data_IF_937210573720
#
_entry.id   IF_937210573720
#
_cell.length_a   1.000
_cell.length_b   1.000
_cell.length_c   1.000
_cell.angle_alpha   90.00
_cell.angle_beta   90.00
_cell.angle_gamma   90.00
#
_symmetry.space_group_name_H-M   'P 1'
#
loop_
_entity.id
_entity.type
_entity.pdbx_description
1 polymer ?
#
# COMPACT_ATOMS: atom_id res chain seq x y z
N UNK A 1 3.38 -27.25 -23.73
CA UNK A 1 4.05 -26.69 -23.51
C UNK A 1 3.49 -26.17 -22.34
N UNK A 2 3.73 -26.20 -21.12
CA UNK A 2 3.57 -25.09 -20.00
C UNK A 2 4.24 -23.40 -20.28
N UNK A 3 3.86 -22.71 -20.28
CA UNK A 3 4.71 -21.34 -20.27
C UNK A 3 5.85 -22.07 -18.87
N UNK A 4 7.05 -21.21 -18.96
CA UNK A 4 7.85 -21.45 -17.91
C UNK A 4 7.52 -20.37 -17.02
N UNK A 5 7.24 -20.04 -15.88
CA UNK A 5 6.96 -18.95 -14.89
C UNK A 5 8.08 -18.31 -14.39
N UNK A 6 9.43 -18.35 -15.26
CA UNK A 6 10.58 -17.60 -14.59
C UNK A 6 10.62 -16.21 -14.50
N UNK A 7 9.63 -15.64 -14.78
CA UNK A 7 9.48 -14.10 -14.34
C UNK A 7 8.91 -13.54 -12.74
N UNK A 8 9.07 -15.02 -12.40
CA UNK A 8 8.12 -15.09 -10.90
C UNK A 8 8.84 -14.26 -9.79
N UNK A 9 8.56 -13.57 -9.01
CA UNK A 9 9.26 -12.97 -7.24
C UNK A 9 8.22 -13.13 -6.55
N UNK A 10 8.65 -13.79 -5.57
CA UNK A 10 7.98 -14.25 -4.16
C UNK A 10 7.51 -12.59 -3.71
N UNK A 11 5.98 -12.77 -3.33
CA UNK A 11 5.79 -11.41 -2.60
C UNK A 11 5.76 -11.63 -0.92
N UNK A 12 6.64 -10.77 -0.28
CA UNK A 12 7.07 -11.07 1.04
C UNK A 12 6.70 -9.87 1.93
N UNK A 13 6.04 -10.00 3.38
CA UNK A 13 5.82 -8.84 4.31
C UNK A 13 7.34 -8.34 5.21
N UNK A 14 7.24 -7.06 4.92
CA UNK A 14 8.61 -6.26 5.88
C UNK A 14 8.42 -5.62 6.57
N UNK A 15 9.62 -5.67 7.99
CA UNK A 15 9.09 -4.58 8.99
C UNK A 15 10.02 -2.98 8.19
N UNK A 16 8.77 -1.80 7.94
CA UNK A 16 9.73 -1.07 7.74
C UNK A 16 10.39 -0.23 8.65
N UNK A 17 11.32 0.53 7.81
CA UNK A 17 12.56 1.09 8.19
C UNK A 17 11.95 2.46 8.63
N UNK A 18 12.63 3.43 9.32
CA UNK A 18 12.01 5.20 9.17
C UNK A 18 11.89 5.46 8.05
N UNK A 19 13.23 5.13 6.53
CA UNK A 19 13.00 5.42 5.42
C UNK A 19 12.29 4.42 4.71
N UNK A 20 10.98 4.64 4.31
CA UNK A 20 10.14 3.89 3.06
C UNK A 20 10.84 3.69 1.66
N UNK A 21 11.23 2.69 1.87
CA UNK A 21 11.94 2.87 -0.24
C UNK A 21 11.19 2.31 -0.79
N UNK A 22 11.30 2.91 -2.05
CA UNK A 22 10.77 2.69 -3.36
C UNK A 22 9.69 1.53 -3.48
N UNK A 23 10.96 0.17 -3.11
CA UNK A 23 10.62 -1.28 -2.69
C UNK A 23 9.31 -1.26 -1.97
N UNK A 24 9.01 -0.27 -1.09
CA UNK A 24 8.04 -0.38 -0.13
C UNK A 24 6.92 -0.26 -0.61
N UNK A 25 6.44 0.80 -1.64
CA UNK A 25 5.66 1.74 -2.14
C UNK A 25 5.12 0.85 -3.29
N UNK A 26 3.75 1.15 -2.99
CA UNK A 26 2.69 -0.05 -3.93
C UNK A 26 1.92 1.26 -4.90
N UNK A 27 1.31 0.84 -6.31
CA UNK A 27 0.84 1.50 -6.83
C UNK A 27 -1.06 0.74 -6.81
N UNK A 28 -1.84 1.58 -6.38
CA UNK A 28 -3.21 0.55 -6.62
C UNK A 28 -3.87 1.69 -7.96
N UNK A 29 -3.90 0.75 -8.87
CA UNK A 29 -4.77 1.25 -9.79
C UNK A 29 -5.94 0.91 -10.18
N UNK A 30 -7.22 1.82 -10.05
CA UNK A 30 -8.39 1.34 -9.60
C UNK A 30 -8.82 0.79 -11.27
N UNK A 31 -9.75 -0.04 -11.60
CA UNK A 31 -10.78 -0.40 -12.50
C UNK A 31 -12.06 -0.58 -12.44
N UNK A 32 -12.97 -0.86 -12.97
CA UNK A 32 -14.89 -1.51 -13.08
C UNK A 32 -14.88 -1.76 -12.05
N UNK A 33 -15.72 -2.10 -11.16
CA UNK A 33 -16.40 -2.52 -10.32
C UNK A 33 -16.05 -2.95 -9.15
N UNK A 34 -15.02 -1.85 -8.30
CA UNK A 34 -14.24 -1.74 -7.01
C UNK A 34 -12.82 -2.75 -6.96
N UNK A 35 -12.97 -3.25 -8.33
CA UNK A 35 -11.39 -3.92 -8.45
C UNK A 35 -10.50 -3.21 -8.64
N UNK A 36 -8.76 -3.68 -8.35
CA UNK A 36 -7.52 -2.91 -8.03
C UNK A 36 -6.79 -3.92 -8.67
N UNK A 37 -5.41 -3.37 -9.66
CA UNK A 37 -4.58 -4.29 -9.77
C UNK A 37 -3.29 -3.22 -8.44
N UNK A 38 -2.71 -4.33 -7.94
CA UNK A 38 -1.61 -3.63 -6.65
C UNK A 38 -0.13 -3.69 -7.49
N UNK A 39 0.60 -2.91 -7.65
CA UNK A 39 1.07 -2.67 -8.29
C UNK A 39 2.96 -2.39 -7.90
N UNK A 40 3.93 -3.08 -7.65
CA UNK A 40 4.80 -2.68 -6.81
C UNK A 40 5.26 -1.14 -7.52
N UNK A 41 5.85 -0.27 -7.19
CA UNK A 41 6.74 0.72 -7.85
C UNK A 41 8.06 0.78 -8.42
N UNK A 42 8.67 0.17 -7.34
CA UNK A 42 9.96 -0.23 -8.39
C UNK A 42 10.35 -1.20 -9.51
N UNK A 43 9.67 -2.32 -9.08
CA UNK A 43 9.69 -3.44 -9.80
C UNK A 43 8.61 -3.13 -10.97
N UNK A 44 7.66 -2.71 -10.88
CA UNK A 44 6.60 -2.60 -12.01
C UNK A 44 6.19 -4.12 -12.65
N UNK A 45 5.83 -4.76 -11.56
CA UNK A 45 5.59 -6.05 -11.35
C UNK A 45 3.70 -5.66 -10.94
N UNK A 46 2.68 -6.64 -10.84
CA UNK A 46 1.76 -6.44 -10.33
C UNK A 46 1.93 -7.37 -9.16
N UNK A 47 0.96 -7.41 -8.38
CA UNK A 47 0.65 -8.74 -7.17
C UNK A 47 -0.42 -10.01 -8.25
N UNK A 48 0.48 -11.01 -8.38
CA UNK A 48 -0.74 -11.89 -8.90
C UNK A 48 -0.69 -13.37 -8.21
N UNK A 49 -2.25 -14.23 -8.09
CA UNK A 49 -2.34 -14.97 -7.77
C UNK A 49 -1.49 -16.31 -8.58
N UNK A 50 -0.69 -17.06 -8.15
CA UNK A 50 -0.17 -18.24 -8.97
C UNK A 50 -1.42 -19.14 -8.86
N UNK A 51 -1.86 -20.07 -10.36
CA UNK A 51 -1.98 -20.89 -10.85
C UNK A 51 -1.76 -22.05 -9.64
N UNK A 52 -2.62 -22.89 -9.31
CA UNK A 52 -3.85 -22.99 -9.64
C UNK A 52 -4.78 -22.32 -9.08
N UNK A 53 -4.99 -21.61 -8.00
CA UNK A 53 -5.34 -20.00 -7.05
C UNK A 53 -6.32 -21.22 -6.72
N UNK A 54 -5.31 -21.51 -5.61
CA UNK A 54 -5.90 -22.73 -4.48
C UNK A 54 -5.61 -22.24 -3.33
N UNK A 55 -5.88 -22.92 -2.04
CA UNK A 55 -5.55 -22.46 -0.84
C UNK A 55 -4.20 -22.94 -0.87
N UNK A 56 -3.30 -22.07 0.18
CA UNK A 56 -2.02 -22.26 0.01
C UNK A 56 -1.32 -21.87 -1.47
N UNK A 57 -1.66 -21.34 -1.98
CA UNK A 57 -0.68 -20.91 -3.52
C UNK A 57 -0.13 -19.25 -2.80
N UNK A 58 1.08 -19.16 -3.28
CA UNK A 58 1.23 -17.75 -3.09
C UNK A 58 1.78 -16.78 -3.58
N UNK A 59 1.01 -15.84 -3.57
CA UNK A 59 0.90 -14.00 -3.85
C UNK A 59 2.51 -13.78 -4.35
N UNK A 60 2.48 -13.23 -5.57
CA UNK A 60 3.91 -13.38 -6.35
C UNK A 60 3.53 -11.96 -7.28
N UNK A 61 5.00 -11.54 -7.44
CA UNK A 61 5.39 -10.15 -8.31
C UNK A 61 5.54 -11.00 -9.70
N UNK A 62 5.07 -10.25 -10.60
CA UNK A 62 5.62 -10.88 -12.43
C UNK A 62 4.34 -9.77 -12.96
N UNK A 63 4.76 -9.66 -14.16
CA UNK A 63 4.68 -8.62 -15.54
C UNK A 63 2.63 -9.02 -15.74
N UNK A 64 2.35 -10.09 -15.45
CA UNK A 64 1.04 -10.65 -15.45
C UNK A 64 0.05 -10.03 -15.30
N UNK A 65 -1.20 -9.83 -15.18
CA UNK A 65 -2.37 -8.78 -14.88
C UNK A 65 -3.50 -9.63 -14.20
N UNK A 66 -3.57 -9.10 -12.77
CA UNK A 66 -4.49 -9.98 -11.69
C UNK A 66 -5.10 -8.57 -11.05
N UNK A 67 -6.51 -8.78 -10.97
CA UNK A 67 -7.17 -8.26 -10.11
C UNK A 67 -8.10 -8.76 -8.69
N UNK A 68 -7.66 -7.78 -7.83
CA UNK A 68 -7.96 -7.91 -6.37
C UNK A 68 -9.64 -6.70 -6.14
N UNK A 69 -10.15 -7.55 -5.05
CA UNK A 69 -11.09 -6.19 -4.25
C UNK A 69 -10.25 -6.17 -2.79
N UNK A 70 -10.31 -5.13 -2.83
CA UNK A 70 -9.56 -4.04 -1.33
C UNK A 70 -11.16 -3.60 -0.36
N UNK A 71 -11.38 -4.26 0.30
CA UNK A 71 -12.56 -3.43 1.41
C UNK A 71 -12.48 -3.54 2.58
N UNK A 72 -13.12 -2.58 3.16
CA UNK A 72 -12.91 -2.46 4.48
C UNK A 72 -13.18 -3.35 5.91
N UNK A 73 -12.40 -3.49 6.44
CA UNK A 73 -12.28 -4.38 7.49
C UNK A 73 -13.86 -3.31 8.64
N UNK A 74 -14.64 -4.37 9.21
CA UNK A 74 -16.11 -3.40 9.90
C UNK A 74 -15.05 -2.60 11.15
N UNK A 75 -15.35 -1.32 11.70
CA UNK A 75 -14.59 -0.20 12.38
C UNK A 75 -14.75 -0.70 13.71
N UNK A 76 -15.76 -2.21 14.16
CA UNK A 76 -15.57 -3.03 15.12
C UNK A 76 -14.19 -3.82 15.77
N UNK A 77 -13.84 -4.29 14.09
CA UNK A 77 -12.35 -5.20 14.13
C UNK A 77 -11.22 -4.54 13.98
N UNK A 78 -11.60 -3.40 13.07
CA UNK A 78 -10.24 -2.71 12.61
C UNK A 78 -10.33 -1.63 12.18
N UNK A 79 -10.99 -0.40 12.16
CA UNK A 79 -11.29 0.87 11.57
C UNK A 79 -10.23 1.17 10.37
N UNK A 80 -8.87 0.90 10.38
CA UNK A 80 -8.26 1.36 9.63
C UNK A 80 -7.72 -0.06 8.11
N UNK A 81 -7.97 -0.98 8.61
CA UNK A 81 -7.99 -2.58 8.24
C UNK A 81 -8.72 -2.51 6.53
N UNK A 82 -7.95 -3.30 6.33
CA UNK A 82 -8.52 -3.81 4.82
C UNK A 82 -8.52 -5.57 4.81
N UNK A 83 -9.52 -6.12 3.73
CA UNK A 83 -9.26 -7.36 3.28
C UNK A 83 -9.07 -7.56 1.53
N UNK A 84 -8.14 -7.95 1.12
CA UNK A 84 -7.65 -8.18 0.07
C UNK A 84 -7.46 -9.45 -0.22
N UNK A 85 -9.01 -9.31 -1.79
CA UNK A 85 -9.81 -10.49 -2.18
C UNK A 85 -9.38 -11.42 -3.19
N UNK A 86 -8.94 -12.55 -3.91
CA UNK A 86 -8.86 -12.73 -5.16
C UNK A 86 -10.41 -12.55 -5.40
N UNK A 87 -10.11 -11.83 -6.99
CA UNK A 87 -11.42 -11.82 -8.06
C UNK A 87 -12.33 -12.59 -8.15
N UNK A 88 -11.17 -13.79 -8.87
CA UNK A 88 -12.38 -15.03 -9.47
C UNK A 88 -12.37 -16.24 -8.00
N UNK A 89 -12.00 -16.23 -7.23
CA UNK A 89 -12.77 -16.79 -5.91
C UNK A 89 -12.17 -15.82 -4.66
N UNK A 90 -13.27 -15.21 -4.32
CA UNK A 90 -13.86 -14.68 -3.51
C UNK A 90 -13.44 -14.97 -1.84
N UNK A 91 -13.72 -16.11 -1.68
CA UNK A 91 -13.28 -16.77 -0.81
C UNK A 91 -11.89 -16.57 -0.30
N UNK A 92 -11.22 -16.88 -1.14
CA UNK A 92 -9.70 -16.38 -0.75
C UNK A 92 -8.84 -15.14 -0.67
N UNK A 93 -8.60 -14.74 0.45
CA UNK A 93 -7.56 -13.92 0.62
C UNK A 93 -6.43 -13.69 0.67
N UNK A 94 -5.63 -12.29 0.80
CA UNK A 94 -4.07 -12.84 1.37
C UNK A 94 -3.89 -12.91 2.63
N UNK A 95 -2.70 -13.88 2.96
CA UNK A 95 -3.14 -13.91 4.24
C UNK A 95 -1.14 -14.14 4.60
N UNK A 96 -0.63 -14.33 5.59
CA UNK A 96 0.39 -14.54 6.28
C UNK A 96 0.60 -15.63 7.32
N UNK A 97 1.46 -17.01 6.77
CA UNK A 97 1.38 -18.10 7.77
C UNK A 97 1.82 -17.59 8.90
N UNK A 98 3.22 -17.24 8.87
CA UNK A 98 3.45 -16.21 10.36
C UNK A 98 3.37 -14.70 9.82
N UNK A 99 4.05 -14.04 11.03
CA UNK A 99 4.11 -12.57 11.09
C UNK A 99 5.65 -11.90 11.27
N UNK A 100 6.38 -13.07 10.97
CA UNK A 100 7.91 -12.91 10.87
C UNK A 100 8.04 -11.81 9.76
N UNK A 101 9.44 -11.36 9.49
CA UNK A 101 10.08 -10.44 8.59
C UNK A 101 10.24 -11.44 7.53
N UNK A 102 10.23 -11.10 6.42
CA UNK A 102 10.13 -11.79 5.05
C UNK A 102 9.07 -12.70 4.89
N UNK A 103 8.10 -12.30 5.43
CA UNK A 103 7.02 -14.18 5.33
C UNK A 103 6.18 -13.50 4.09
N UNK A 104 6.35 -15.16 3.21
CA UNK A 104 5.28 -14.82 2.07
C UNK A 104 4.33 -14.71 2.32
N UNK A 105 3.46 -14.03 1.23
CA UNK A 105 1.91 -13.81 0.81
C UNK A 105 1.49 -14.94 0.55
N UNK A 106 0.62 -15.55 0.74
CA UNK A 106 -0.48 -16.79 0.22
C UNK A 106 -1.82 -16.24 0.35
N UNK A 107 -2.45 -16.58 -0.85
CA UNK A 107 -4.16 -17.18 -0.72
C UNK A 107 -4.14 -18.34 0.53
N UNK A 108 -5.53 -17.91 1.24
CA UNK A 108 -5.95 -19.02 2.15
C UNK A 108 -7.68 -18.46 2.06
N UNK A 109 -8.12 -19.66 2.60
CA UNK A 109 -9.66 -19.12 2.73
C UNK A 109 -9.76 -18.16 3.82
N UNK A 110 -10.70 -16.86 3.62
CA UNK A 110 -11.24 -16.17 4.25
C UNK A 110 -11.61 -16.47 5.67
N UNK A 111 -10.82 -16.04 7.12
CA UNK A 111 -10.69 -16.23 7.96
C UNK A 111 -10.82 -15.29 8.88
N UNK A 112 -11.89 -14.93 9.84
CA UNK A 112 -11.37 -13.25 10.31
C UNK A 112 -10.42 -13.47 11.73
N UNK A 113 -9.35 -12.53 11.12
CA UNK A 113 -8.10 -13.11 12.20
C UNK A 113 -6.97 -12.18 11.87
N UNK A 114 -6.12 -11.49 12.00
CA UNK A 114 -5.24 -10.74 12.21
C UNK A 114 -3.88 -10.65 10.87
N UNK A 115 -4.06 -11.99 10.40
CA UNK A 115 -3.06 -12.46 9.24
C UNK A 115 -3.77 -12.14 8.26
N UNK A 116 -5.03 -11.63 7.85
CA UNK A 116 -5.45 -11.95 6.85
C UNK A 116 -6.04 -10.09 6.78
N UNK A 117 -5.69 -9.04 7.59
CA UNK A 117 -6.02 -7.63 7.52
C UNK A 117 -4.90 -7.19 7.57
N UNK A 118 -4.90 -6.26 6.23
CA UNK A 118 -4.26 -5.32 6.06
C UNK A 118 -4.23 -3.51 6.30
N UNK A 119 -3.74 -2.69 6.62
CA UNK A 119 -3.50 -1.28 7.10
C UNK A 119 -3.25 -0.67 5.07
N UNK A 120 -3.61 0.13 5.02
CA UNK A 120 -3.34 0.58 3.47
C UNK A 120 -3.10 2.29 3.83
N UNK A 121 -1.89 2.81 3.59
CA UNK A 121 -1.87 4.34 3.90
C UNK A 121 -1.30 4.90 2.60
N UNK A 122 -1.87 6.03 2.70
CA UNK A 122 -1.36 6.76 1.67
C UNK A 122 0.41 7.28 1.75
N UNK A 123 1.02 7.30 0.82
CA UNK A 123 2.08 7.96 1.12
C UNK A 123 2.51 8.91 0.35
N UNK A 124 2.73 10.09 1.55
CA UNK A 124 3.09 11.84 0.83
C UNK A 124 4.62 12.16 0.67
N UNK A 125 4.61 12.09 -0.83
CA UNK A 125 6.36 12.34 -1.42
C UNK A 125 6.74 13.57 -0.61
N UNK A 126 5.82 14.74 0.38
CA UNK A 126 6.52 15.77 0.64
C UNK A 126 7.69 16.16 1.76
N UNK A 127 7.76 14.77 2.30
CA UNK A 127 8.92 14.76 3.80
C UNK A 127 10.11 14.39 3.49
N UNK A 128 10.84 14.07 2.02
CA UNK A 128 12.12 13.81 1.91
C UNK A 128 13.28 15.04 1.31
N UNK A 129 12.52 15.93 1.38
CA UNK A 129 13.19 17.30 0.65
C UNK A 129 13.71 18.53 1.72
N UNK A 130 13.30 18.07 3.12
CA UNK A 130 13.75 19.06 4.02
C UNK A 130 15.08 18.95 4.85
N UNK A 131 15.62 17.93 4.70
CA UNK A 131 16.85 17.58 5.57
C UNK A 131 18.89 18.11 4.24
N UNK A 132 18.30 18.66 3.06
CA UNK A 132 19.32 19.22 2.23
C UNK A 132 19.33 20.55 2.59
N UNK A 133 18.09 21.25 2.89
CA UNK A 133 18.29 22.51 3.27
C UNK A 133 18.95 23.21 4.96
N UNK A 134 19.28 22.32 5.51
CA UNK A 134 19.97 22.77 6.89
C UNK A 134 21.30 22.62 7.54
N UNK A 135 22.75 22.56 6.16
CA UNK A 135 23.81 22.55 5.96
C UNK A 135 24.09 23.97 5.07
N UNK A 136 22.99 25.16 4.94
CA UNK A 136 23.76 26.22 4.49
C UNK A 136 23.97 27.50 5.51
N UNK A 137 24.92 27.32 6.20
CA UNK A 137 25.59 28.59 7.11
C UNK A 137 24.66 29.48 6.91
N UNK A 138 24.59 30.52 7.67
CA UNK A 138 24.03 31.80 7.59
C UNK A 138 25.20 32.92 7.84
N UNK A 139 24.77 33.60 6.78
CA UNK A 139 25.45 35.33 6.80
C UNK A 139 24.46 36.01 6.63
N UNK A 140 24.36 36.41 8.02
CA UNK A 140 23.26 38.04 8.13
C UNK A 140 24.53 38.78 7.26
N UNK A 141 23.25 39.96 6.98
CA UNK A 141 23.38 41.14 8.01
C UNK A 141 22.16 41.79 8.24
N UNK A 142 22.01 42.42 9.14
CA UNK A 142 20.55 43.00 9.76
C UNK A 142 19.90 43.84 9.40
N UNK A 143 18.90 44.30 9.02
CA UNK A 143 18.13 45.26 9.14
C UNK A 143 16.59 45.30 9.36
N UNK A 144 15.97 45.69 10.48
CA UNK A 144 14.59 45.96 10.96
C UNK A 144 13.51 45.41 10.75
N UNK A 145 12.51 45.85 11.41
CA UNK A 145 10.84 46.17 11.45
C UNK A 145 9.82 44.98 11.15
N UNK A 146 8.78 45.03 11.90
CA UNK A 146 7.47 43.70 11.88
C UNK A 146 6.49 44.36 10.81
N UNK A 147 5.32 43.75 11.50
CA UNK A 147 5.08 42.38 10.93
C UNK A 147 3.75 42.62 10.01
N UNK A 148 3.39 41.13 9.73
CA UNK A 148 1.96 40.79 9.24
C UNK A 148 1.50 39.46 8.80
N UNK A 149 0.42 39.25 9.64
CA UNK A 149 -1.20 38.41 9.46
C UNK A 149 -0.98 37.27 8.39
N UNK A 150 -1.13 36.23 8.73
CA UNK A 150 -1.47 34.98 7.75
C UNK A 150 -2.26 34.00 8.75
N UNK A 151 -3.80 34.02 7.98
CA UNK A 151 -4.84 33.46 8.33
C UNK A 151 -4.94 31.93 8.71
N UNK A 152 -5.54 31.40 9.97
CA UNK A 152 -6.36 30.22 9.81
C UNK A 152 -7.28 30.04 8.99
N UNK A 153 -6.88 28.80 8.36
CA UNK A 153 -7.76 28.11 7.17
C UNK A 153 -8.26 27.16 7.87
N UNK A 154 -9.32 26.94 8.56
CA UNK A 154 -10.38 25.88 9.06
C UNK A 154 -10.97 25.60 7.51
N UNK A 155 -10.50 24.52 7.14
CA UNK A 155 -11.38 24.00 5.94
C UNK A 155 -12.01 23.02 6.76
N UNK A 156 -13.68 22.80 6.69
CA UNK A 156 -14.57 22.03 7.30
C UNK A 156 -14.98 21.60 5.67
N UNK A 157 -14.47 20.27 5.63
CA UNK A 157 -14.98 19.58 4.20
C UNK A 157 -16.89 18.94 4.42
N UNK A 158 -17.22 20.15 4.07
CA UNK A 158 -19.07 19.93 3.82
C UNK A 158 -19.78 19.05 2.30
N UNK A 159 -19.52 17.68 2.70
CA UNK A 159 -20.51 16.97 1.89
C UNK A 159 -20.95 17.38 0.29
N UNK A 160 -20.93 17.30 -0.42
CA UNK A 160 -21.89 17.44 -1.86
C UNK A 160 -21.17 16.23 -3.05
N UNK A 161 -21.52 15.38 -3.50
CA UNK A 161 -20.94 14.52 -4.36
C UNK A 161 -20.55 15.24 -5.95
N UNK A 162 -19.43 14.07 -6.71
CA UNK A 162 -19.79 13.83 -8.11
C UNK A 162 -18.88 14.99 -8.49
N UNK A 163 -17.53 14.69 -8.84
CA UNK A 163 -16.65 14.07 -9.95
C UNK A 163 -15.32 13.09 -9.54
N UNK A 164 -15.79 12.07 -9.97
CA UNK A 164 -14.36 11.06 -9.60
C UNK A 164 -13.49 11.22 -10.49
N UNK A 165 -12.48 11.60 -9.93
CA UNK A 165 -11.21 12.22 -10.11
C UNK A 165 -10.54 10.74 -10.02
N UNK A 166 -10.07 9.63 -10.59
CA UNK A 166 -9.26 8.67 -10.47
C UNK A 166 -7.79 8.77 -10.47
N UNK A 167 -7.66 8.93 -8.89
CA UNK A 167 -6.27 9.81 -8.48
C UNK A 167 -5.40 8.03 -8.69
N UNK A 168 -4.74 8.09 -8.82
CA UNK A 168 -3.82 6.64 -8.82
C UNK A 168 -2.87 7.52 -7.41
N UNK A 169 -3.59 6.14 -6.60
CA UNK A 169 -3.15 6.29 -5.54
C UNK A 169 -2.03 5.77 -5.07
N UNK A 170 -1.01 6.23 -4.60
CA UNK A 170 0.61 5.39 -4.29
C UNK A 170 0.20 4.68 -2.25
N UNK A 171 -0.04 4.13 -2.26
CA UNK A 171 0.22 3.92 -0.63
C UNK A 171 1.30 2.99 -0.32
N UNK A 172 1.39 2.89 0.95
CA UNK A 172 2.21 1.58 1.54
C UNK A 172 1.37 0.82 2.38
N UNK A 173 1.70 -0.94 2.17
CA UNK A 173 0.46 -1.73 2.40
C UNK A 173 1.18 -2.52 3.81
N UNK A 174 0.85 -1.75 4.71
CA UNK A 174 1.06 -2.17 6.21
C UNK A 174 0.83 -3.39 7.11
N UNK A 175 0.76 -3.90 8.05
CA UNK A 175 0.12 -4.89 9.09
C UNK A 175 -0.27 -4.17 9.83
N UNK A 176 -1.33 -5.21 10.59
CA UNK A 176 -2.08 -4.77 12.11
C UNK A 176 -0.90 -5.56 13.19
N UNK A 177 -0.62 -4.65 14.06
CA UNK A 177 -0.26 -4.31 15.52
C UNK A 177 1.56 -4.49 14.83
N UNK A 178 1.96 -4.36 14.16
CA UNK A 178 3.45 -3.60 14.00
C UNK A 178 3.42 -2.83 12.77
N UNK A 179 4.09 -1.87 12.45
CA UNK A 179 4.36 -1.74 10.84
C UNK A 179 5.01 -2.34 10.43
N UNK A 180 4.49 -3.03 9.29
CA UNK A 180 4.79 -4.02 8.07
C UNK A 180 4.44 -4.19 6.25
N UNK A 181 5.68 -3.39 5.84
CA UNK A 181 5.87 -3.03 4.29
C UNK A 181 5.09 -4.39 3.35
N UNK A 182 4.79 -4.78 2.80
CA UNK A 182 5.11 -5.70 1.49
C UNK A 182 6.20 -5.83 0.51
N UNK A 183 6.88 -6.35 0.72
CA UNK A 183 8.35 -6.26 -0.38
C UNK A 183 7.56 -7.29 -1.47
N UNK A 184 8.76 -7.19 -2.78
CA UNK A 184 9.12 -8.37 -4.10
C UNK A 184 10.25 -8.36 -4.38
#
# INVERSE_FOLDING_TARGET
MLPNDNDVEPLVCVIPEPEVSDLELWQLIPSSAGRYQIKNLKYKHAAIAQYPYKDSMPVVGSEGKCWWFIERVGAEIDPEGYFIRYNVKTDLCWHLYDGSDITPIYLRPFAIGRRCIWKISPYDHSSVDTVAAHLMVPSQPASSSSPSSSMKLLTVFSSTLDTRIEAHLFIALTRFDSTYTILT
#
